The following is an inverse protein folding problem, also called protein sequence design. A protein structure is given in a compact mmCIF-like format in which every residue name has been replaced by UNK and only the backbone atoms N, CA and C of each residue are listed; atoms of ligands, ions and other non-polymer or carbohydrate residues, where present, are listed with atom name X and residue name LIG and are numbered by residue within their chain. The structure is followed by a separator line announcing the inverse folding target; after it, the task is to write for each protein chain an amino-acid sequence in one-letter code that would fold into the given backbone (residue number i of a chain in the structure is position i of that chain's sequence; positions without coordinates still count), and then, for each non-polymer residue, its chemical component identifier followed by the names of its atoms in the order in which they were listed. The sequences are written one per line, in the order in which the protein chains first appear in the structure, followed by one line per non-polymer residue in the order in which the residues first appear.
data_IF_282585523191
#
_entry.id   IF_282585523191
#
_cell.length_a   1.000
_cell.length_b   1.000
_cell.length_c   1.000
_cell.angle_alpha   90.00
_cell.angle_beta   90.00
_cell.angle_gamma   90.00
#
_symmetry.space_group_name_H-M   'P 1'
#
loop_
_entity.id
_entity.type
_entity.pdbx_description
1 polymer ?
#
# COMPACT_ATOMS: atom_id res chain seq x y z
N UNK A 1 3.21 18.90 -1.85
CA UNK A 1 4.60 19.59 -2.83
C UNK A 1 4.79 17.79 -3.69
N UNK A 2 5.14 17.58 -5.05
CA UNK A 2 5.69 16.54 -5.77
C UNK A 2 6.81 16.63 -6.13
N UNK A 3 6.92 15.21 -5.31
CA UNK A 3 8.84 14.91 -5.71
C UNK A 3 8.93 13.58 -6.59
N UNK A 4 9.36 13.59 -7.90
CA UNK A 4 10.01 12.60 -8.31
C UNK A 4 10.66 12.16 -7.82
N UNK A 5 10.83 10.49 -7.81
CA UNK A 5 11.59 9.95 -6.47
C UNK A 5 12.65 8.94 -7.84
N UNK A 6 12.13 7.58 -8.50
CA UNK A 6 12.96 6.90 -9.53
C UNK A 6 11.77 6.43 -10.20
N UNK A 7 12.04 6.03 -11.75
CA UNK A 7 11.60 5.16 -12.64
C UNK A 7 9.74 6.38 -12.76
N UNK A 8 9.00 5.42 -12.10
CA UNK A 8 7.17 5.98 -12.45
C UNK A 8 7.06 6.93 -11.29
N UNK A 9 7.75 6.70 -9.91
CA UNK A 9 7.28 6.80 -8.47
C UNK A 9 7.48 8.42 -8.06
N UNK A 10 6.55 8.95 -7.61
CA UNK A 10 6.55 10.25 -7.12
C UNK A 10 6.29 10.63 -5.54
N UNK A 11 6.61 11.85 -4.86
CA UNK A 11 6.08 11.40 -3.28
C UNK A 11 4.96 13.25 -3.22
N UNK A 12 4.69 12.78 -3.11
CA UNK A 12 3.10 13.77 -2.86
C UNK A 12 2.53 13.67 -1.14
N UNK A 13 3.53 14.70 -0.62
CA UNK A 13 3.27 15.30 0.89
C UNK A 13 2.28 15.77 1.10
N UNK A 14 1.14 16.32 0.71
CA UNK A 14 0.79 17.52 0.46
C UNK A 14 -0.91 16.74 0.72
N UNK A 15 -1.11 15.46 0.10
CA UNK A 15 -2.33 15.11 0.43
C UNK A 15 -2.98 13.60 1.84
N UNK A 16 -1.42 14.14 2.57
CA UNK A 16 -1.22 13.04 3.99
C UNK A 16 0.24 13.90 4.46
N UNK A 17 -0.14 14.64 5.34
CA UNK A 17 0.74 15.20 5.52
C UNK A 17 1.58 14.78 6.65
N UNK A 18 1.01 14.01 6.90
CA UNK A 18 1.76 12.89 8.21
C UNK A 18 2.32 11.90 7.46
N UNK A 19 2.11 11.80 6.46
CA UNK A 19 2.37 10.23 5.35
C UNK A 19 3.57 10.27 4.06
N UNK A 20 4.02 9.46 3.79
CA UNK A 20 4.80 9.78 2.26
C UNK A 20 3.64 8.96 1.38
N UNK A 21 3.50 9.65 0.03
CA UNK A 21 2.87 9.10 -0.51
C UNK A 21 3.57 9.59 -1.75
N UNK A 22 3.98 7.80 -2.96
CA UNK A 22 4.53 7.88 -3.63
C UNK A 22 3.33 7.08 -4.86
N UNK A 23 3.54 7.72 -5.76
CA UNK A 23 2.28 7.82 -6.99
C UNK A 23 3.40 7.42 -8.55
N UNK A 24 2.64 6.29 -8.45
CA UNK A 24 3.35 5.62 -9.95
C UNK A 24 2.24 6.00 -11.06
N UNK A 25 3.03 6.49 -11.98
CA UNK A 25 2.58 7.29 -13.25
C UNK A 25 3.14 6.42 -14.70
N UNK A 26 2.08 6.41 -15.41
CA UNK A 26 2.84 5.73 -16.89
C UNK A 26 2.30 6.70 -17.99
N UNK A 27 2.87 7.50 -18.67
CA UNK A 27 2.47 8.71 -19.44
C UNK A 27 2.29 10.10 -18.48
N UNK A 28 0.88 10.46 -18.82
CA UNK A 28 0.33 11.46 -18.03
C UNK A 28 -0.54 11.28 -17.40
N UNK A 29 -1.04 9.60 -16.76
CA UNK A 29 -1.75 9.35 -15.94
C UNK A 29 -1.12 8.33 -14.92
N UNK A 30 -1.75 8.78 -13.78
CA UNK A 30 -1.62 7.98 -12.08
C UNK A 30 -2.26 7.29 -12.19
N UNK A 31 -1.70 5.79 -12.15
CA UNK A 31 -2.25 4.14 -12.10
C UNK A 31 -2.45 4.20 -11.10
N UNK A 32 -1.69 4.62 -9.85
CA UNK A 32 -2.10 4.03 -8.79
C UNK A 32 -1.24 4.53 -7.34
N UNK A 33 -1.45 4.75 -6.12
CA UNK A 33 -0.25 5.53 -5.32
C UNK A 33 -0.44 4.34 -4.10
N UNK A 34 0.68 4.72 -2.85
CA UNK A 34 0.98 4.06 -1.68
C UNK A 34 0.97 5.01 -0.76
N UNK A 35 0.31 5.01 0.45
CA UNK A 35 0.98 6.58 1.92
C UNK A 35 1.44 5.60 2.52
N UNK A 36 2.91 5.54 3.23
CA UNK A 36 3.52 5.36 3.80
C UNK A 36 3.49 6.33 5.21
N UNK A 37 3.29 5.42 6.52
CA UNK A 37 3.76 6.50 7.72
C UNK A 37 4.18 5.53 8.28
N UNK A 38 5.94 5.89 8.31
CA UNK A 38 6.72 5.10 8.95
C UNK A 38 6.89 3.50 7.64
N UNK A 39 6.69 2.68 8.58
CA UNK A 39 6.24 1.28 8.26
C UNK A 39 5.26 0.68 8.21
N UNK A 40 4.27 1.44 7.74
CA UNK A 40 2.75 1.69 7.95
C UNK A 40 1.99 1.79 6.80
N UNK A 41 1.71 1.08 6.31
CA UNK A 41 0.76 1.51 4.76
C UNK A 41 -0.16 2.25 4.93
N UNK A 42 -0.49 3.43 5.31
CA UNK A 42 -1.60 4.05 5.39
C UNK A 42 -3.19 4.15 4.49
N UNK A 43 -2.49 3.57 3.06
CA UNK A 43 -3.38 3.43 2.15
C UNK A 43 -2.54 3.02 0.93
N UNK A 44 -3.25 2.45 -0.03
CA UNK A 44 -2.88 1.98 -1.66
C UNK A 44 -4.68 1.99 -2.34
N UNK A 45 -3.81 2.39 -3.35
CA UNK A 45 -4.86 2.58 -4.34
C UNK A 45 -4.02 2.30 -6.12
N UNK A 46 -5.26 1.40 -6.45
CA UNK A 46 -4.79 1.15 -8.13
C UNK A 46 -6.21 2.05 -8.58
N UNK A 47 -5.86 2.66 -9.95
CA UNK A 47 -7.01 3.00 -10.77
C UNK A 47 -7.61 1.56 -11.57
N UNK A 48 -8.95 1.58 -11.87
CA UNK A 48 -9.83 0.62 -12.22
C UNK A 48 -9.24 0.01 -13.24
N UNK A 49 -8.38 0.91 -14.37
CA UNK A 49 -7.75 0.69 -15.47
C UNK A 49 -6.67 -0.37 -15.72
N UNK A 50 -5.91 -0.26 -14.12
CA UNK A 50 -4.85 -0.12 -14.27
C UNK A 50 -4.92 -1.75 -13.01
N UNK A 51 -5.76 -1.76 -12.86
CA UNK A 51 -5.94 -2.98 -11.45
C UNK A 51 -5.46 -4.80 -12.17
N UNK A 52 -5.24 -4.93 -13.39
CA UNK A 52 -4.77 -6.00 -13.35
C UNK A 52 -3.69 -5.92 -14.05
N UNK A 53 -2.89 -5.04 -13.97
CA UNK A 53 -1.84 -4.90 -15.16
C UNK A 53 -0.68 -5.12 -14.00
N UNK A 54 -0.87 -5.16 -12.68
CA UNK A 54 0.44 -5.60 -11.76
C UNK A 54 0.71 -4.19 -10.82
N UNK A 55 0.15 -3.27 -11.43
CA UNK A 55 0.91 -2.07 -10.62
C UNK A 55 0.31 -2.18 -9.33
N UNK A 56 -0.61 -2.89 -8.55
CA UNK A 56 -0.34 -2.84 -6.75
C UNK A 56 0.75 -3.49 -6.49
N UNK A 57 1.12 -4.70 -7.07
CA UNK A 57 2.31 -5.72 -6.96
C UNK A 57 3.74 -4.38 -6.74
N UNK A 58 3.57 -3.42 -7.86
CA UNK A 58 4.85 -2.70 -8.19
C UNK A 58 4.70 -1.38 -7.22
N UNK A 59 3.90 -0.96 -6.59
CA UNK A 59 3.40 -0.10 -5.66
C UNK A 59 4.40 -1.08 -3.91
N UNK A 60 3.89 -1.98 -3.90
CA UNK A 60 4.41 -3.10 -2.65
C UNK A 60 5.59 -3.03 -3.05
N UNK A 61 6.35 -3.79 -4.46
CA UNK A 61 7.69 -3.95 -4.85
C UNK A 61 8.35 -2.70 -4.25
N UNK A 62 7.73 -1.42 -4.59
CA UNK A 62 8.25 -0.15 -4.57
C UNK A 62 8.59 0.00 -2.76
N UNK A 63 7.92 -0.49 -2.04
CA UNK A 63 7.80 0.40 -0.63
C UNK A 63 9.00 -0.83 -0.03
N UNK A 64 8.57 -2.37 -0.23
CA UNK A 64 9.70 -3.23 0.00
C UNK A 64 11.51 -2.43 -0.06
N UNK A 65 11.09 -1.93 -1.41
CA UNK A 65 12.83 -1.30 -1.46
C UNK A 65 12.95 -0.64 -0.69
N UNK A 66 12.19 0.68 0.01
CA UNK A 66 12.13 1.76 0.91
C UNK A 66 12.30 1.29 2.36
N UNK A 67 11.60 0.25 2.42
CA UNK A 67 11.14 -0.17 3.95
C UNK A 67 11.96 -1.73 4.29
N UNK A 68 12.62 -1.69 5.50
CA UNK A 68 12.92 -3.41 6.11
C UNK A 68 11.76 -4.12 6.42
N UNK A 69 10.08 -3.50 6.90
CA UNK A 69 9.36 -4.18 7.41
C UNK A 69 8.19 -3.12 6.94
N UNK A 70 6.96 -3.81 6.87
CA UNK A 70 6.32 -3.26 6.55
C UNK A 70 4.81 -3.38 6.92
N UNK A 71 4.03 -2.71 7.88
CA UNK A 71 2.42 -3.53 8.21
C UNK A 71 1.42 -3.14 7.64
N UNK A 72 0.16 -3.00 7.76
CA UNK A 72 -0.89 -2.81 7.48
C UNK A 72 -2.16 -3.52 7.84
N UNK A 73 -3.39 -2.92 8.03
CA UNK A 73 -4.66 -3.54 8.28
C UNK A 73 -5.27 -3.89 7.40
N UNK A 74 -6.39 -4.84 7.23
CA UNK A 74 -7.58 -5.08 6.19
C UNK A 74 -8.29 -5.72 6.21
N UNK A 75 -10.10 -5.74 6.18
CA UNK A 75 -11.16 -5.96 6.31
C UNK A 75 -11.01 -7.38 5.84
N UNK A 76 -10.83 -8.24 7.18
CA UNK A 76 -11.71 -9.93 6.64
C UNK A 76 -11.80 -9.95 5.51
N UNK A 77 -13.09 -9.26 5.33
CA UNK A 77 -14.07 -9.54 4.44
C UNK A 77 -13.58 -8.99 2.79
N UNK A 78 -12.75 -8.39 2.93
CA UNK A 78 -12.03 -7.90 1.73
C UNK A 78 -10.84 -9.19 1.87
N UNK A 79 -11.62 -10.42 1.00
CA UNK A 79 -10.81 -11.51 0.68
C UNK A 79 -9.51 -11.43 -0.72
N UNK A 80 -9.95 -10.60 -1.70
CA UNK A 80 -9.27 -10.52 -2.68
C UNK A 80 -7.77 -9.50 -1.94
N UNK A 81 -8.48 -8.24 -1.40
CA UNK A 81 -7.12 -7.61 -0.85
C UNK A 81 -6.03 -9.00 -0.03
N UNK A 82 -6.43 -9.54 1.28
CA UNK A 82 -6.16 -10.20 1.87
C UNK A 82 -4.93 -11.24 1.11
N UNK A 83 -5.70 -11.91 0.14
CA UNK A 83 -4.70 -13.07 -0.90
C UNK A 83 -3.71 -11.86 -1.36
N UNK A 84 -4.29 -10.86 -2.22
CA UNK A 84 -3.07 -10.28 -2.73
C UNK A 84 -1.80 -10.10 -1.81
N UNK A 85 -1.74 -9.25 -0.74
CA UNK A 85 -0.63 -9.64 0.49
C UNK A 85 -0.16 -10.54 0.70
N UNK A 86 -0.90 -11.69 1.18
CA UNK A 86 -0.26 -13.21 1.15
C UNK A 86 0.83 -13.43 0.20
N UNK A 87 0.16 -12.98 -1.17
CA UNK A 87 0.83 -13.66 -2.29
C UNK A 87 2.31 -12.64 -2.29
N UNK A 88 1.97 -11.83 -1.47
CA UNK A 88 3.78 -10.35 -1.76
C UNK A 88 4.42 -10.63 -0.63
N UNK A 89 3.92 -12.15 0.55
CA UNK A 89 4.69 -12.00 1.39
C UNK A 89 4.25 -11.65 2.62
N UNK A 90 2.92 -10.74 2.77
CA UNK A 90 2.45 -10.26 4.03
C UNK A 90 2.13 -12.02 5.00
N UNK A 91 2.55 -11.52 6.03
CA UNK A 91 1.82 -13.03 7.15
C UNK A 91 0.56 -12.12 8.12
N UNK A 92 -0.69 -12.60 8.39
CA UNK A 92 -1.47 -12.14 9.45
C UNK A 92 -0.52 -12.50 10.79
N UNK A 93 -0.83 -11.22 11.89
CA UNK A 93 0.08 -10.96 12.79
C UNK A 93 -1.05 -10.69 13.78
N UNK A 94 -2.12 -10.28 13.57
CA UNK A 94 -3.30 -10.15 14.67
C UNK A 94 -5.00 -10.05 14.04
N UNK A 95 -6.01 -10.29 14.87
CA UNK A 95 -6.84 -9.71 14.17
C UNK A 95 -7.84 -8.53 15.09
N UNK A 96 -8.09 -7.83 14.89
CA UNK A 96 -9.15 -6.96 15.82
C UNK A 96 -10.34 -6.17 15.51
N UNK A 97 -11.16 -5.04 16.27
CA UNK A 97 -12.35 -4.99 15.04
C UNK A 97 -11.86 -3.24 14.97
N UNK A 98 -12.36 -2.72 13.68
CA UNK A 98 -12.00 -0.99 13.07
C UNK A 98 -13.58 -0.77 14.35
N UNK A 99 -13.15 -0.16 15.11
CA UNK A 99 -13.96 0.83 16.01
C UNK A 99 -14.92 2.03 15.02
N UNK A 100 -14.61 2.60 13.87
CA UNK A 100 -15.66 3.38 13.18
C UNK A 100 -16.59 2.39 12.65
N UNK A 101 -16.21 1.26 12.00
CA UNK A 101 -17.54 0.78 10.92
C UNK A 101 -17.41 -1.03 11.83
N UNK A 102 -17.11 -1.21 13.03
CA UNK A 102 -17.34 -2.46 13.36
C UNK A 102 -16.55 -3.80 12.59
N UNK A 103 -16.44 -3.57 12.02
CA UNK A 103 -15.78 -5.35 10.70
C UNK A 103 -14.22 -5.37 11.51
N UNK A 104 -14.25 -6.63 11.38
CA UNK A 104 -13.30 -7.33 11.59
C UNK A 104 -11.90 -6.95 11.03
N UNK A 105 -11.20 -6.69 11.03
CA UNK A 105 -9.74 -6.61 10.32
C UNK A 105 -8.97 -7.26 10.54
N UNK A 106 -7.92 -7.86 9.74
CA UNK A 106 -6.66 -8.46 9.62
C UNK A 106 -5.12 -7.66 10.11
N UNK A 107 -4.44 -7.49 10.90
CA UNK A 107 -3.17 -7.11 11.21
C UNK A 107 -2.34 -7.75 10.19
N UNK A 108 -1.57 -7.07 9.28
CA UNK A 108 -0.37 -7.69 8.25
C UNK A 108 0.99 -7.68 8.50
N UNK A 109 2.27 -8.71 8.18
CA UNK A 109 3.19 -7.93 8.55
C UNK A 109 4.32 -8.51 7.66
N UNK A 110 4.90 -7.55 6.72
CA UNK A 110 5.95 -8.18 6.27
C UNK A 110 7.10 -7.76 6.29
N UNK A 111 8.53 -8.21 6.51
CA UNK A 111 9.97 -8.22 7.01
C UNK A 111 10.82 -8.73 6.09
N UNK A 112 11.92 -7.83 5.85
CA UNK A 112 12.99 -8.12 4.83
C UNK A 112 14.09 -9.32 5.73
N UNK A 113 14.18 -10.24 4.67
CA UNK A 113 15.17 -11.18 5.17
C UNK A 113 16.76 -11.46 5.02
#
# INVERSE_FOLDING_TARGET
MLFRSMDHFEIVQEMFPQAEVYVYEEGASIQGFIGLQEDYIAGIFVSGEAQSSGIGRRLIHFAKGIRSQLRLDVYQKNTRAVRFYQREGFEISGEHTEQNTGEREYSMIWKRQ
#
